data_IF_010752426614
#
_entry.id   IF_010752426614
#
_cell.length_a   1.000
_cell.length_b   1.000
_cell.length_c   1.000
_cell.angle_alpha   90.00
_cell.angle_beta   90.00
_cell.angle_gamma   90.00
#
_symmetry.space_group_name_H-M   'P 1'
#
loop_
_entity.id
_entity.type
_entity.pdbx_description
1 polymer ?
#
# COMPACT_ATOMS: atom_id res chain seq x y z
N UNK A 1 2.70 2.46 -7.54
CA UNK A 1 1.66 2.58 -6.46
C UNK A 1 0.86 3.87 -6.78
N UNK A 2 1.67 5.17 -6.82
CA UNK A 2 0.07 5.99 -7.06
C UNK A 2 0.08 5.98 -8.65
N UNK A 3 0.71 4.96 -9.49
CA UNK A 3 -0.74 4.73 -10.54
C UNK A 3 -1.41 3.95 -10.46
N UNK A 4 -1.66 3.30 -9.83
CA UNK A 4 -2.21 2.54 -9.45
C UNK A 4 -3.48 2.94 -8.24
N UNK A 5 -3.27 4.06 -7.83
CA UNK A 5 -4.37 4.74 -6.99
C UNK A 5 -4.01 4.34 -6.04
N UNK A 6 -3.15 3.98 -4.98
CA UNK A 6 -2.95 3.06 -4.19
C UNK A 6 -1.67 3.66 -3.71
N UNK A 7 -1.50 4.52 -2.27
CA UNK A 7 -0.48 5.29 -1.10
C UNK A 7 -0.05 4.28 -0.03
N UNK A 8 1.30 4.12 -0.07
CA UNK A 8 1.69 3.29 1.25
C UNK A 8 3.25 3.96 1.98
N UNK A 9 3.59 3.45 2.84
CA UNK A 9 4.55 4.22 3.80
C UNK A 9 6.02 2.97 3.61
N UNK A 10 6.93 3.22 2.86
CA UNK A 10 8.27 2.19 3.00
C UNK A 10 8.35 2.17 4.71
N UNK A 11 8.64 0.89 4.91
CA UNK A 11 8.94 1.45 6.47
C UNK A 11 10.75 1.44 6.55
N UNK A 12 11.39 1.40 5.20
CA UNK A 12 12.93 2.22 5.48
C UNK A 12 12.61 3.79 6.22
N UNK A 13 11.51 4.24 6.07
CA UNK A 13 11.06 5.86 6.57
C UNK A 13 11.09 5.78 7.85
N UNK A 14 10.64 4.47 8.33
CA UNK A 14 9.64 4.47 9.84
C UNK A 14 11.41 3.84 10.75
N UNK A 15 12.32 3.46 9.78
CA UNK A 15 13.87 3.19 10.76
C UNK A 15 13.43 1.70 10.97
N UNK A 16 12.28 0.75 10.18
CA UNK A 16 12.22 -0.64 9.89
C UNK A 16 13.30 -1.29 8.59
N UNK A 17 13.22 -2.18 8.55
CA UNK A 17 13.77 -3.16 7.24
C UNK A 17 13.07 -2.38 5.68
N UNK A 18 13.58 -2.44 4.60
CA UNK A 18 12.77 -2.17 3.10
C UNK A 18 11.93 -3.28 2.80
N UNK A 19 11.89 -4.64 3.71
CA UNK A 19 10.78 -5.45 3.12
C UNK A 19 9.83 -4.90 3.92
N UNK A 20 9.14 -4.04 4.58
CA UNK A 20 7.94 -4.03 5.34
C UNK A 20 7.43 -2.73 5.05
N UNK A 21 6.38 -2.56 4.90
CA UNK A 21 5.16 -1.38 4.51
C UNK A 21 4.33 -0.77 5.67
N UNK A 22 4.24 0.38 5.58
CA UNK A 22 2.65 0.61 6.87
C UNK A 22 1.73 0.48 5.92
N UNK A 23 0.66 0.26 6.26
CA UNK A 23 -0.84 0.37 5.90
C UNK A 23 -1.55 0.90 7.03
N UNK A 24 -2.20 1.41 6.89
CA UNK A 24 -3.61 2.29 7.59
C UNK A 24 -4.83 2.73 7.03
N UNK A 25 -6.08 2.32 7.81
CA UNK A 25 -7.69 2.36 7.63
C UNK A 25 -7.78 3.70 8.32
N UNK A 26 -7.21 4.46 9.09
CA UNK A 26 -7.75 5.62 10.01
C UNK A 26 -8.20 6.73 9.56
N UNK A 27 -7.83 6.83 7.97
CA UNK A 27 -8.42 7.90 6.97
C UNK A 27 -9.88 6.95 6.18
N UNK A 28 -9.77 6.20 5.91
CA UNK A 28 -10.49 5.38 4.49
C UNK A 28 -11.71 4.38 5.01
N UNK A 29 -12.82 5.14 4.25
CA UNK A 29 -13.80 3.87 5.36
C UNK A 29 -14.10 2.72 4.80
N UNK A 30 -14.97 2.14 4.97
CA UNK A 30 -14.94 0.32 5.09
C UNK A 30 -15.07 0.12 3.43
N UNK A 31 -15.89 0.91 2.72
CA UNK A 31 -16.16 0.37 1.61
C UNK A 31 -14.67 0.92 0.42
N UNK A 32 -14.04 1.58 0.90
CA UNK A 32 -12.58 2.12 0.55
C UNK A 32 -11.50 0.65 0.93
N UNK A 33 -11.33 0.24 1.77
CA UNK A 33 -10.33 -0.75 2.45
C UNK A 33 -10.26 -1.78 1.21
N UNK A 34 -11.29 -2.46 0.69
CA UNK A 34 -11.28 -3.70 -0.43
C UNK A 34 -11.01 -3.34 -1.59
N UNK A 35 -11.22 -2.17 -2.17
CA UNK A 35 -10.71 -1.29 -3.18
C UNK A 35 -9.60 -0.89 -2.92
N UNK A 36 -8.82 -0.48 -2.30
CA UNK A 36 -7.52 -0.54 -1.80
C UNK A 36 -6.74 -1.40 -1.51
N UNK A 37 -7.10 -2.79 -0.91
CA UNK A 37 -6.50 -3.45 -1.42
C UNK A 37 -6.03 -4.20 -2.61
N UNK A 38 -7.44 -4.63 -3.35
CA UNK A 38 -7.45 -4.78 -4.78
C UNK A 38 -6.39 -4.10 -5.55
N UNK A 39 -6.30 -2.52 -5.28
CA UNK A 39 -5.21 -2.28 -6.16
C UNK A 39 -3.33 -1.83 -5.21
N UNK A 40 -3.77 -2.25 -4.36
CA UNK A 40 -2.56 -2.29 -3.51
C UNK A 40 -1.61 -3.67 -4.56
N UNK A 41 -2.31 -4.73 -3.97
CA UNK A 41 -1.99 -6.13 -5.31
C UNK A 41 -1.98 -6.03 -6.53
N UNK A 42 -2.51 -5.31 -7.11
CA UNK A 42 -2.06 -4.77 -8.41
C UNK A 42 -0.82 -4.26 -8.71
N UNK A 43 -0.27 -3.05 -7.86
CA UNK A 43 0.87 -2.28 -7.82
C UNK A 43 2.10 -3.22 -7.45
N UNK A 44 1.75 -4.01 -6.61
CA UNK A 44 3.03 -5.19 -6.30
C UNK A 44 3.17 -5.87 -7.14
N UNK A 45 2.53 -6.32 -7.86
CA UNK A 45 2.29 -7.33 -9.45
C UNK A 45 3.40 -6.91 -10.26
N UNK A 46 3.10 -5.47 -10.37
CA UNK A 46 4.11 -4.67 -10.99
C UNK A 46 5.44 -4.81 -10.88
N UNK A 47 5.69 -4.67 -9.73
CA UNK A 47 6.96 -4.33 -8.87
C UNK A 47 7.81 -6.02 -8.76
N UNK A 48 7.04 -7.08 -8.79
CA UNK A 48 7.82 -8.13 -8.32
C UNK A 48 7.66 -8.65 -10.02
N UNK A 49 7.28 -8.61 -10.90
CA UNK A 49 7.45 -9.13 -12.24
C UNK A 49 8.65 -8.85 -13.11
#
# INVERSE_FOLDING_TARGET
SIEEGVIFTPGSILGTKSDFMRLTYGKASDEEIPIGIKRLAKALGKITS
#
